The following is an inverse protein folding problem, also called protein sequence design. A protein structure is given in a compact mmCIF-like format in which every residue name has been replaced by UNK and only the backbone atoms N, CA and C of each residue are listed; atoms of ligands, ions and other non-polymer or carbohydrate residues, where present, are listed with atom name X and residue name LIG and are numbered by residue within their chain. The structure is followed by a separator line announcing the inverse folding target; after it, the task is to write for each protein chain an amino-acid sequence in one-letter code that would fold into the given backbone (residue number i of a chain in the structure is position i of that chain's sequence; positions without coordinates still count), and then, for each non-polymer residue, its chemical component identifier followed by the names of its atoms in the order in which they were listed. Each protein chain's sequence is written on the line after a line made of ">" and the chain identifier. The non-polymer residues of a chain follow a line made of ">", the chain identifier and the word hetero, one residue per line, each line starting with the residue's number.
data_IF_408100631465
#
_entry.id   IF_408100631465
#
_cell.length_a   1.000
_cell.length_b   1.000
_cell.length_c   1.000
_cell.angle_alpha   90.00
_cell.angle_beta   90.00
_cell.angle_gamma   90.00
#
_symmetry.space_group_name_H-M   'P 1'
#
loop_
_entity.id
_entity.type
_entity.pdbx_description
1 polymer ?
#
# COMPACT_ATOMS: atom_id res chain seq x y z
N UNK A 1 -35.69 -69.54 -81.02
CA UNK A 1 -34.46 -68.77 -80.35
C UNK A 1 -34.64 -68.11 -79.22
N UNK A 2 -34.32 -68.33 -77.67
CA UNK A 2 -33.58 -68.31 -76.99
C UNK A 2 -32.97 -66.91 -76.87
N UNK A 3 -33.04 -66.15 -75.43
CA UNK A 3 -32.98 -66.52 -74.34
C UNK A 3 -33.27 -65.04 -73.58
N UNK A 4 -33.82 -64.87 -72.35
CA UNK A 4 -33.74 -64.29 -70.86
C UNK A 4 -32.39 -63.17 -70.72
N UNK A 5 -33.31 -62.62 -69.68
CA UNK A 5 -32.74 -61.83 -68.57
C UNK A 5 -33.02 -60.62 -68.01
N UNK A 6 -33.77 -60.71 -67.02
CA UNK A 6 -33.97 -59.80 -65.73
C UNK A 6 -32.54 -59.12 -65.30
N UNK A 7 -32.36 -57.86 -65.25
CA UNK A 7 -30.95 -57.75 -64.49
C UNK A 7 -31.34 -56.40 -63.54
N UNK A 8 -31.63 -56.70 -61.92
CA UNK A 8 -31.70 -55.78 -61.15
C UNK A 8 -30.43 -55.64 -61.62
N UNK A 9 -30.17 -53.38 -61.08
CA UNK A 9 -29.50 -52.11 -60.84
C UNK A 9 -30.15 -51.45 -60.04
N UNK A 10 -29.87 -50.44 -59.32
CA UNK A 10 -29.23 -50.60 -58.19
C UNK A 10 -29.89 -49.25 -57.28
N UNK A 11 -30.06 -49.47 -56.15
CA UNK A 11 -29.85 -48.01 -55.53
C UNK A 11 -29.14 -46.85 -55.48
N UNK A 12 -28.87 -46.02 -56.09
CA UNK A 12 -28.16 -44.67 -55.97
C UNK A 12 -27.89 -44.68 -54.51
N UNK A 13 -26.72 -44.92 -54.18
CA UNK A 13 -26.58 -43.82 -52.91
C UNK A 13 -26.03 -42.72 -53.43
N UNK A 14 -26.61 -41.75 -52.45
CA UNK A 14 -26.16 -40.17 -52.22
C UNK A 14 -24.61 -39.73 -52.10
N UNK A 15 -23.91 -39.36 -52.55
CA UNK A 15 -22.73 -38.81 -51.89
C UNK A 15 -23.02 -38.83 -50.53
N UNK A 16 -22.16 -39.44 -49.75
CA UNK A 16 -22.32 -38.65 -48.12
C UNK A 16 -21.07 -37.58 -47.88
N UNK A 17 -22.35 -36.25 -47.73
CA UNK A 17 -21.98 -35.13 -47.26
C UNK A 17 -20.48 -35.33 -46.22
N UNK A 18 -19.13 -34.81 -47.01
CA UNK A 18 -18.39 -35.24 -45.48
C UNK A 18 -18.83 -33.93 -44.73
N UNK A 19 -19.10 -33.79 -43.68
CA UNK A 19 -19.22 -32.74 -43.02
C UNK A 19 -18.03 -32.63 -42.39
N UNK A 20 -17.53 -31.39 -43.30
CA UNK A 20 -16.68 -30.41 -42.36
C UNK A 20 -16.28 -30.04 -41.29
N UNK A 21 -15.50 -30.50 -40.12
CA UNK A 21 -15.63 -30.55 -38.64
C UNK A 21 -15.79 -29.32 -38.09
N UNK A 22 -16.82 -28.96 -37.65
CA UNK A 22 -17.03 -28.12 -36.67
C UNK A 22 -15.74 -27.51 -36.41
N UNK A 23 -14.76 -26.31 -36.92
CA UNK A 23 -13.97 -25.97 -36.34
C UNK A 23 -13.93 -25.01 -35.07
N UNK A 24 -14.94 -25.74 -34.08
CA UNK A 24 -14.64 -25.90 -32.75
C UNK A 24 -13.64 -25.27 -32.32
N UNK A 25 -12.91 -24.42 -32.46
CA UNK A 25 -11.89 -23.23 -31.77
C UNK A 25 -12.79 -23.21 -30.63
N UNK A 26 -12.91 -23.92 -29.70
CA UNK A 26 -12.81 -23.47 -28.08
C UNK A 26 -12.20 -22.58 -28.22
N UNK A 27 -11.89 -21.40 -28.16
CA UNK A 27 -11.18 -20.46 -28.21
C UNK A 27 -10.59 -20.22 -26.49
N UNK A 28 -9.35 -21.58 -26.56
CA UNK A 28 -8.95 -21.34 -25.16
C UNK A 28 -7.93 -20.59 -24.78
N UNK A 29 -8.64 -19.19 -24.95
CA UNK A 29 -7.70 -18.22 -24.80
C UNK A 29 -8.94 -18.05 -23.26
N UNK A 30 -8.65 -18.57 -22.16
CA UNK A 30 -9.38 -17.48 -20.74
C UNK A 30 -8.40 -16.58 -20.87
N UNK A 31 -9.54 -15.59 -21.32
CA UNK A 31 -8.71 -14.54 -21.12
C UNK A 31 -8.71 -13.86 -19.84
N UNK A 32 -7.02 -13.49 -19.94
CA UNK A 32 -6.79 -13.42 -18.43
C UNK A 32 -7.69 -12.28 -17.38
N UNK A 33 -8.50 -12.95 -16.39
CA UNK A 33 -9.06 -11.78 -16.02
C UNK A 33 -8.68 -10.98 -15.94
N UNK A 34 -9.52 -9.38 -16.22
CA UNK A 34 -9.00 -7.99 -16.26
C UNK A 34 -8.80 -8.20 -14.65
N UNK A 35 -7.55 -7.43 -14.58
CA UNK A 35 -6.95 -7.43 -13.08
C UNK A 35 -7.90 -6.37 -12.53
N UNK A 36 -8.32 -6.08 -10.82
CA UNK A 36 -9.31 -5.85 -10.82
C UNK A 36 -8.75 -5.23 -8.70
N UNK A 37 -8.75 -4.34 -8.48
CA UNK A 37 -8.09 -4.23 -7.22
C UNK A 37 -9.66 -3.39 -6.37
N UNK A 38 -9.73 -3.85 -5.27
CA UNK A 38 -10.91 -3.78 -4.34
C UNK A 38 -10.86 -3.73 -3.30
N UNK A 39 -10.57 -2.50 -2.11
CA UNK A 39 -9.74 -2.71 -0.89
C UNK A 39 -11.11 -2.34 -0.11
N UNK A 40 -10.77 -3.05 1.78
CA UNK A 40 -11.66 -3.04 2.05
C UNK A 40 -12.21 -1.18 2.41
N UNK A 41 -13.71 -0.64 2.76
CA UNK A 41 -13.87 0.13 3.23
C UNK A 41 -13.25 0.79 4.65
N UNK A 42 -12.92 0.14 5.61
CA UNK A 42 -11.89 -0.41 6.69
C UNK A 42 -10.40 0.06 6.08
N UNK A 43 -9.86 -0.77 5.63
CA UNK A 43 -8.70 -0.15 4.85
C UNK A 43 -8.35 1.16 4.23
N UNK A 44 -9.60 1.73 3.44
CA UNK A 44 -9.70 3.13 3.20
C UNK A 44 -9.75 4.24 4.68
N UNK A 45 -10.50 3.94 5.35
CA UNK A 45 -10.51 4.85 6.49
C UNK A 45 -9.10 4.82 7.26
N UNK A 46 -8.75 3.87 7.42
CA UNK A 46 -7.51 3.30 8.57
C UNK A 46 -6.73 4.14 7.60
N UNK A 47 -6.53 4.02 5.85
CA UNK A 47 -5.27 4.75 5.47
C UNK A 47 -5.32 6.85 5.25
N UNK A 48 -6.74 6.69 5.26
CA UNK A 48 -6.96 8.17 5.52
C UNK A 48 -6.80 8.81 6.74
N UNK A 49 -6.89 8.45 7.84
CA UNK A 49 -6.92 8.06 9.29
C UNK A 49 -5.21 8.92 9.43
N UNK A 50 -4.88 7.27 8.99
CA UNK A 50 -2.90 7.07 8.85
C UNK A 50 -2.77 8.66 8.16
N UNK A 51 -2.71 9.10 7.24
CA UNK A 51 -2.62 10.00 6.46
C UNK A 51 -2.60 11.55 7.11
N UNK A 52 -3.79 11.61 7.61
CA UNK A 52 -3.77 12.45 8.63
C UNK A 52 -2.46 12.40 9.68
N UNK A 53 -2.55 11.67 10.80
CA UNK A 53 -2.35 11.35 11.66
C UNK A 53 -0.62 11.73 11.27
N UNK A 54 -0.14 10.71 10.06
CA UNK A 54 1.55 11.30 9.85
C UNK A 54 1.73 12.56 9.12
N UNK A 55 1.06 13.15 8.55
CA UNK A 55 0.88 14.54 8.60
C UNK A 55 1.21 15.75 9.38
N UNK A 56 0.64 15.24 10.91
CA UNK A 56 0.23 15.95 11.97
C UNK A 56 2.09 15.87 12.81
N UNK A 57 2.00 14.66 12.83
CA UNK A 57 3.68 13.87 13.30
C UNK A 57 4.82 15.06 12.57
N UNK A 58 4.87 14.98 10.65
CA UNK A 58 6.20 15.48 10.32
C UNK A 58 5.51 17.17 10.12
N UNK A 59 4.45 17.85 10.41
CA UNK A 59 4.44 18.76 10.92
C UNK A 59 4.91 19.42 11.86
N UNK A 60 4.58 18.72 13.38
CA UNK A 60 5.18 18.79 14.20
C UNK A 60 6.75 18.97 14.22
N UNK A 61 7.54 17.95 13.48
CA UNK A 61 8.95 18.07 13.50
C UNK A 61 9.40 19.15 12.75
N UNK A 62 8.81 19.63 11.40
CA UNK A 62 9.19 20.95 10.57
C UNK A 62 8.85 21.91 11.09
N UNK A 63 8.19 22.18 12.26
CA UNK A 63 7.32 23.58 12.64
C UNK A 63 8.38 23.92 13.69
N UNK A 64 9.29 22.99 14.54
CA UNK A 64 10.08 22.57 15.30
C UNK A 64 11.16 24.70 15.72
N UNK A 65 11.66 24.88 16.66
CA UNK A 65 10.83 24.92 17.67
C UNK A 65 9.13 25.37 18.02
N UNK A 66 8.55 26.18 16.82
CA UNK A 66 7.30 26.62 17.39
C UNK A 66 6.71 25.58 18.31
N UNK A 67 6.28 24.34 17.23
CA UNK A 67 5.62 23.08 17.52
C UNK A 67 5.91 22.81 18.66
N UNK A 68 7.16 22.52 19.23
CA UNK A 68 7.70 22.39 20.82
C UNK A 68 7.02 23.13 22.10
N UNK A 69 7.01 22.02 23.28
CA UNK A 69 6.68 23.25 24.60
C UNK A 69 7.69 23.82 24.71
N UNK A 70 6.72 25.71 24.86
CA UNK A 70 7.63 26.69 24.89
C UNK A 70 7.60 27.75 23.90
N UNK A 71 6.91 26.63 22.29
CA UNK A 71 6.67 27.45 21.51
C UNK A 71 5.42 27.94 21.13
N UNK A 72 5.34 28.64 20.34
CA UNK A 72 3.89 29.78 19.69
C UNK A 72 2.51 28.60 19.64
N UNK A 73 3.08 27.89 18.78
CA UNK A 73 2.24 27.13 18.11
C UNK A 73 1.82 25.65 18.75
N UNK A 74 2.13 25.13 19.83
CA UNK A 74 2.82 24.35 20.76
C UNK A 74 1.07 23.66 21.24
N UNK A 75 0.44 24.78 21.66
CA UNK A 75 -1.06 23.76 21.71
C UNK A 75 -1.71 22.74 21.09
N UNK A 76 -1.05 23.30 19.76
CA UNK A 76 -1.99 22.12 18.52
C UNK A 76 -1.35 20.91 18.80
N UNK A 77 -0.18 20.90 19.56
CA UNK A 77 0.63 19.23 19.26
C UNK A 77 1.40 19.64 20.90
N UNK A 78 0.51 19.55 21.74
CA UNK A 78 0.17 19.37 22.99
C UNK A 78 1.17 18.15 23.44
N UNK A 79 0.46 17.02 23.08
CA UNK A 79 1.17 15.51 23.30
C UNK A 79 1.61 15.43 23.24
N UNK A 80 2.77 15.82 21.85
CA UNK A 80 4.11 15.86 21.91
C UNK A 80 4.96 16.58 23.08
N UNK A 81 4.43 17.32 23.92
CA UNK A 81 5.38 17.42 25.33
C UNK A 81 5.56 15.64 25.91
N UNK A 82 4.42 15.32 26.13
CA UNK A 82 5.04 13.92 26.58
C UNK A 82 5.69 12.76 26.03
N UNK A 83 5.27 12.98 24.32
CA UNK A 83 6.14 12.09 23.81
C UNK A 83 7.27 12.53 23.40
N UNK A 84 8.30 13.77 23.60
CA UNK A 84 9.41 14.32 23.72
C UNK A 84 10.08 14.15 24.40
N UNK A 85 9.93 13.73 25.61
CA UNK A 85 10.06 13.50 27.40
C UNK A 85 10.67 12.06 27.34
N UNK A 86 9.71 11.30 26.63
CA UNK A 86 10.14 9.67 26.16
C UNK A 86 10.96 9.52 24.74
N UNK A 87 10.67 9.70 24.22
CA UNK A 87 11.04 9.27 23.12
C UNK A 87 12.18 11.26 22.51
N UNK A 88 13.06 10.73 22.97
CA UNK A 88 14.57 12.15 22.37
C UNK A 88 14.50 12.85 20.87
N UNK A 89 14.58 11.78 20.39
CA UNK A 89 13.60 12.19 18.69
C UNK A 89 13.16 13.47 18.42
N UNK A 90 11.64 13.40 19.27
CA UNK A 90 11.10 14.40 19.49
C UNK A 90 11.19 15.26 20.48
N UNK A 91 11.69 15.39 20.89
CA UNK A 91 12.34 16.04 22.11
C UNK A 91 13.22 17.35 22.08
N UNK A 92 13.51 18.11 22.85
CA UNK A 92 14.37 19.16 22.64
C UNK A 92 15.70 18.46 22.57
N UNK A 93 16.27 17.43 23.31
CA UNK A 93 17.83 17.23 23.48
C UNK A 93 18.23 17.01 21.78
N UNK A 94 17.18 16.24 21.07
CA UNK A 94 17.84 16.02 19.71
C UNK A 94 17.67 16.96 19.12
N UNK A 95 16.71 17.84 19.50
CA UNK A 95 17.10 19.10 18.52
C UNK A 95 17.75 20.07 18.64
N UNK A 96 18.51 20.47 20.04
CA UNK A 96 19.12 21.21 20.64
C UNK A 96 20.72 20.97 20.23
N UNK A 97 20.54 19.46 20.02
CA UNK A 97 22.02 18.18 19.49
C UNK A 97 22.60 18.69 17.84
N UNK A 98 20.93 19.16 17.22
CA UNK A 98 20.93 19.19 15.55
C UNK A 98 21.05 17.89 15.25
N UNK A 99 20.75 16.91 15.70
CA UNK A 99 20.71 15.31 15.30
C UNK A 99 19.33 15.28 14.13
N UNK A 100 20.38 14.84 13.02
CA UNK A 100 19.25 14.65 11.47
C UNK A 100 18.46 13.45 11.38
N UNK A 101 18.73 12.39 12.24
CA UNK A 101 17.31 10.83 12.00
C UNK A 101 15.97 11.82 12.23
N UNK A 102 15.50 12.33 12.98
CA UNK A 102 14.50 12.40 13.43
C UNK A 102 13.71 13.44 11.94
N UNK A 103 14.52 14.24 11.57
CA UNK A 103 13.64 15.42 10.55
C UNK A 103 14.05 13.96 9.53
N UNK A 104 15.24 13.51 9.20
CA UNK A 104 14.97 12.59 8.09
C UNK A 104 13.85 11.62 7.82
N UNK A 105 13.55 10.81 8.88
CA UNK A 105 12.40 10.05 9.06
C UNK A 105 10.58 10.98 8.79
N UNK A 106 11.09 12.26 9.19
CA UNK A 106 10.07 12.86 9.14
C UNK A 106 9.68 13.54 7.11
N UNK A 107 11.01 13.60 6.63
CA UNK A 107 11.11 13.50 5.15
C UNK A 107 10.41 12.58 4.62
N UNK A 108 10.60 11.28 5.17
CA UNK A 108 10.20 10.10 4.12
C UNK A 108 8.84 10.02 4.98
N UNK A 109 8.15 10.40 5.70
CA UNK A 109 6.32 10.56 6.07
C UNK A 109 5.64 11.37 5.34
N UNK A 110 6.64 12.68 4.46
CA UNK A 110 5.83 13.39 3.23
C UNK A 110 5.43 12.20 1.85
N UNK A 111 7.09 11.83 1.51
CA UNK A 111 7.03 10.98 0.02
C UNK A 111 5.98 9.96 0.66
N UNK A 112 5.90 9.04 1.46
CA UNK A 112 4.77 8.03 1.79
C UNK A 112 3.87 8.58 1.94
N UNK A 113 3.09 9.51 2.73
CA UNK A 113 1.86 10.52 2.60
C UNK A 113 1.35 10.71 1.24
N UNK A 114 1.94 11.69 0.76
CA UNK A 114 1.90 11.69 -0.74
C UNK A 114 1.76 10.56 -1.37
N UNK A 115 1.88 9.52 -1.84
CA UNK A 115 2.21 8.09 -2.13
C UNK A 115 0.32 7.60 -1.78
N UNK A 116 0.47 7.89 -0.83
CA UNK A 116 -0.86 7.28 -0.11
C UNK A 116 -2.10 8.46 -0.55
N UNK A 117 -1.80 9.20 -0.81
CA UNK A 117 -2.76 10.41 -0.76
C UNK A 117 -3.16 10.17 -2.27
N UNK A 118 -2.12 9.71 -3.36
CA UNK A 118 -2.30 9.71 -4.50
C UNK A 118 -3.08 8.22 -4.62
N UNK A 119 -3.05 6.97 -3.88
CA UNK A 119 -4.19 5.88 -3.79
C UNK A 119 -5.19 6.13 -3.39
N UNK A 120 -5.35 7.07 -2.62
CA UNK A 120 -6.69 7.27 -1.87
C UNK A 120 -7.46 8.32 -3.13
N UNK A 121 -6.83 9.06 -3.68
CA UNK A 121 -7.73 10.02 -4.63
C UNK A 121 -8.17 8.98 -6.24
N UNK A 122 -7.15 8.11 -6.21
CA UNK A 122 -7.55 7.38 -7.22
C UNK A 122 -8.48 6.47 -6.70
N UNK A 123 -8.67 5.89 -5.94
CA UNK A 123 -10.02 4.74 -5.27
C UNK A 123 -11.42 5.94 -5.39
N UNK A 124 -10.97 6.84 -4.52
CA UNK A 124 -12.29 7.97 -4.67
C UNK A 124 -12.58 8.07 -6.10
N UNK A 125 -11.33 7.97 -6.73
CA UNK A 125 -12.20 8.48 -8.56
C UNK A 125 -12.96 7.43 -9.37
N UNK A 126 -12.31 6.19 -9.13
CA UNK A 126 -13.00 4.83 -9.18
C UNK A 126 -14.00 4.65 -8.39
N UNK A 127 -14.74 5.22 -7.62
CA UNK A 127 -15.83 4.80 -6.95
C UNK A 127 -15.28 3.15 -5.60
N UNK A 128 -14.19 3.08 -5.63
CA UNK A 128 -13.81 2.27 -5.35
C UNK A 128 -13.56 0.95 -5.49
N UNK A 129 -13.10 1.04 -6.39
CA UNK A 129 -12.45 -0.19 -7.76
C UNK A 129 -11.81 1.04 -8.37
N UNK A 130 -10.53 -0.26 -9.02
CA UNK A 130 -9.48 0.27 -9.88
C UNK A 130 -9.33 -1.58 -10.35
N UNK A 131 -9.08 -0.95 -12.01
CA UNK A 131 -8.88 -2.22 -13.08
C UNK A 131 -7.93 -1.80 -13.85
N UNK A 132 -7.18 -2.75 -14.81
CA UNK A 132 -6.17 -2.81 -16.10
C UNK A 132 -4.78 -2.58 -15.32
N UNK A 133 -3.99 -1.51 -16.22
CA UNK A 133 -2.67 -1.28 -16.07
C UNK A 133 -2.74 -0.16 -14.73
N UNK A 134 -3.42 0.88 -15.22
CA UNK A 134 -3.78 2.16 -13.78
C UNK A 134 -3.95 1.58 -12.48
N UNK A 135 -4.49 0.62 -12.57
CA UNK A 135 -5.22 0.26 -11.23
C UNK A 135 -3.83 -1.09 -10.38
N UNK A 136 -3.20 -1.66 -11.57
CA UNK A 136 -2.19 -2.14 -11.09
C UNK A 136 -0.80 -0.90 -10.67
N UNK A 137 -0.17 0.06 -11.25
CA UNK A 137 0.37 1.38 -10.81
C UNK A 137 -0.10 1.73 -9.55
N UNK A 138 -1.13 2.18 -9.83
CA UNK A 138 -1.83 2.64 -8.30
C UNK A 138 -1.52 1.77 -7.05
N UNK A 139 -1.96 0.53 -7.29
CA UNK A 139 -1.48 -0.74 -6.29
C UNK A 139 -0.18 -0.86 -6.12
N UNK A 140 0.70 -0.83 -6.86
CA UNK A 140 2.19 -0.73 -7.22
C UNK A 140 2.79 0.59 -6.04
N UNK A 141 2.16 1.77 -5.97
CA UNK A 141 2.14 2.67 -5.36
C UNK A 141 2.17 2.53 -4.16
N UNK A 142 0.67 1.74 -3.36
CA UNK A 142 0.53 1.57 -2.07
C UNK A 142 1.10 1.12 -1.61
N UNK A 143 1.97 -0.02 -1.99
CA UNK A 143 2.69 -1.02 -1.79
C UNK A 143 3.73 -1.02 -1.66
N UNK A 144 4.65 -0.12 -2.40
CA UNK A 144 5.48 0.63 -1.95
C UNK A 144 5.86 1.71 -1.03
N UNK A 145 4.90 2.46 -0.82
CA UNK A 145 4.37 3.23 0.40
C UNK A 145 4.69 2.29 1.96
N UNK A 146 3.98 1.43 1.83
CA UNK A 146 3.83 0.51 2.83
C UNK A 146 5.35 -0.42 3.04
N UNK A 147 5.99 -0.94 2.28
CA UNK A 147 7.49 -1.08 2.43
C UNK A 147 8.49 -0.11 2.81
N UNK A 148 8.26 1.17 2.45
CA UNK A 148 8.97 2.52 2.67
C UNK A 148 8.62 2.53 4.55
N UNK A 149 7.58 2.28 4.91
CA UNK A 149 6.56 2.14 6.54
C UNK A 149 7.77 1.39 6.82
N UNK A 150 7.50 0.33 6.88
CA UNK A 150 7.92 -1.09 7.63
C UNK A 150 9.29 -0.72 7.63
N UNK A 151 10.49 -0.36 6.49
CA UNK A 151 11.81 0.17 6.06
C UNK A 151 12.13 1.40 7.56
N UNK A 152 11.05 2.19 7.63
CA UNK A 152 11.68 3.04 8.28
C UNK A 152 11.45 2.89 10.07
N UNK A 153 10.59 1.55 10.10
CA UNK A 153 10.05 1.55 11.43
C UNK A 153 11.79 0.44 11.85
N UNK A 154 11.97 0.10 10.76
CA UNK A 154 12.97 -1.04 11.63
C UNK A 154 14.34 -0.31 11.56
N UNK A 155 14.64 1.01 10.67
CA UNK A 155 15.30 1.55 10.51
C UNK A 155 15.59 2.51 12.16
N UNK A 156 14.56 2.59 12.50
CA UNK A 156 14.14 3.69 13.82
C UNK A 156 14.90 2.46 14.98
N UNK A 157 14.21 1.30 14.78
CA UNK A 157 15.30 0.26 16.09
C UNK A 157 16.25 0.10 16.09
N UNK A 158 16.52 0.29 14.34
CA UNK A 158 18.68 -0.08 14.10
C UNK A 158 19.14 1.18 14.90
N UNK A 159 18.90 2.16 14.65
CA UNK A 159 19.37 3.30 15.46
C UNK A 159 19.30 3.92 16.86
N UNK A 160 18.50 3.24 17.36
CA UNK A 160 18.28 3.04 18.64
C UNK A 160 19.47 2.07 19.16
N UNK A 161 19.61 0.62 18.56
CA UNK A 161 20.35 -0.30 18.79
C UNK A 161 21.81 -0.01 19.07
N UNK A 162 21.85 0.65 17.37
CA UNK A 162 22.91 1.03 17.40
C UNK A 162 24.15 2.63 17.80
N UNK A 163 22.66 3.27 18.46
CA UNK A 163 23.25 4.22 18.81
C UNK A 163 23.63 4.26 20.65
N UNK A 164 23.06 3.11 21.44
CA UNK A 164 22.89 2.53 22.77
C UNK A 164 21.87 3.14 23.20
N UNK A 165 20.45 2.68 22.64
CA UNK A 165 19.53 3.70 23.47
C UNK A 165 19.39 5.11 23.59
N UNK A 166 20.60 5.99 22.98
CA UNK A 166 20.61 7.09 23.57
C UNK A 166 19.01 8.33 23.46
N UNK A 167 18.20 7.77 22.68
CA UNK A 167 17.02 8.50 22.91
C UNK A 167 16.15 8.05 23.89
N UNK A 168 16.23 6.59 24.17
CA UNK A 168 14.84 6.11 25.02
C UNK A 168 15.82 5.26 25.93
N UNK A 169 16.56 4.99 26.25
CA UNK A 169 17.46 4.30 27.18
C UNK A 169 17.13 4.98 28.59
N UNK A 170 16.57 6.26 28.73
CA UNK A 170 16.57 6.50 30.57
C UNK A 170 15.10 6.28 30.71
N UNK A 171 14.20 5.66 29.67
CA UNK A 171 12.77 5.62 30.38
C UNK A 171 12.58 4.14 30.65
N UNK A 172 11.76 4.02 31.70
CA UNK A 172 11.23 2.77 32.40
C UNK A 172 10.54 1.69 31.41
N UNK A 173 10.90 0.69 31.08
CA UNK A 173 10.05 -0.50 30.59
C UNK A 173 8.26 -0.48 29.66
N UNK A 174 7.81 -0.15 31.41
CA UNK A 174 6.58 0.24 30.93
C UNK A 174 6.22 1.33 29.84
N UNK A 175 6.65 2.32 29.98
CA UNK A 175 6.57 3.93 29.49
C UNK A 175 6.68 3.65 27.91
N UNK A 176 7.76 2.33 27.68
CA UNK A 176 8.46 1.89 26.18
C UNK A 176 7.25 1.42 25.65
N UNK A 177 6.88 0.35 26.52
CA UNK A 177 5.73 -0.52 26.00
C UNK A 177 4.77 0.20 25.06
N UNK A 178 4.18 0.61 26.50
CA UNK A 178 2.57 1.42 25.74
C UNK A 178 3.14 2.96 24.68
N UNK A 179 4.26 3.55 25.02
CA UNK A 179 4.56 4.95 24.60
C UNK A 179 5.62 4.65 22.92
N UNK A 180 6.35 3.77 22.67
CA UNK A 180 7.29 3.40 21.96
C UNK A 180 7.00 2.59 21.29
N UNK A 181 6.79 0.99 21.60
CA UNK A 181 6.81 -0.34 21.10
C UNK A 181 5.43 0.11 20.45
N UNK A 182 4.30 0.13 20.70
CA UNK A 182 2.71 -0.01 20.59
C UNK A 182 2.58 0.76 19.44
N UNK A 183 3.06 2.06 19.33
CA UNK A 183 2.89 3.15 17.89
C UNK A 183 3.44 3.14 17.24
N UNK A 184 4.74 1.94 17.47
CA UNK A 184 5.49 2.02 16.22
C UNK A 184 5.10 1.39 15.05
#
# INVERSE_FOLDING_TARGET
>A
MVTTRSSTRGASVPPADVAKPPTRARASKAAHAAFTHTPTRLTLAWLAISCAVVTWDFTYVFLRPHSMPGGALHAFWAPYALYGEIDYVYGRPAFDAGEGFGPAQSAMNVVETLMYLVYLAAMHRGSGKLSGQHGKVVLLVAFSAAVMTLSKTVLYWANEFFSGFSNIGHNKISDLIVLWIIPK
#
